data_IF_607966618388
#
_entry.id   IF_607966618388
#
_cell.length_a   1.000
_cell.length_b   1.000
_cell.length_c   1.000
_cell.angle_alpha   90.00
_cell.angle_beta   90.00
_cell.angle_gamma   90.00
#
_symmetry.space_group_name_H-M   'P 1'
#
loop_
_entity.id
_entity.type
_entity.pdbx_description
1 polymer ?
#
# COMPACT_ATOMS: atom_id res chain seq x y z
N UNK A 1 42.04 5.21 -27.15
CA UNK A 1 41.86 4.94 -25.77
C UNK A 1 40.26 5.56 -25.09
N UNK A 2 39.82 6.37 -25.41
CA UNK A 2 38.36 7.18 -25.29
C UNK A 2 37.29 6.56 -24.75
N UNK A 3 36.78 5.46 -25.40
CA UNK A 3 35.79 4.83 -24.99
C UNK A 3 35.40 4.16 -24.14
N UNK A 4 36.54 3.59 -23.49
CA UNK A 4 36.33 2.73 -22.21
C UNK A 4 35.69 3.80 -20.94
N UNK A 5 36.12 4.98 -21.27
CA UNK A 5 36.06 5.95 -19.71
C UNK A 5 34.91 6.52 -19.78
N UNK A 6 33.88 6.23 -21.32
CA UNK A 6 32.79 6.91 -20.67
C UNK A 6 31.31 5.77 -20.82
N UNK A 7 32.26 4.20 -20.79
CA UNK A 7 31.32 2.91 -20.30
C UNK A 7 31.35 3.00 -18.11
N UNK A 8 32.51 3.08 -18.06
CA UNK A 8 32.69 3.04 -16.16
C UNK A 8 31.52 4.02 -15.63
N UNK A 9 31.23 5.36 -16.02
CA UNK A 9 30.16 5.33 -15.46
C UNK A 9 29.16 5.02 -15.40
N UNK A 10 28.42 5.27 -16.86
CA UNK A 10 27.18 4.26 -16.78
C UNK A 10 27.19 2.85 -16.59
N UNK A 11 28.17 2.19 -16.98
CA UNK A 11 28.19 1.35 -15.66
C UNK A 11 27.81 1.04 -14.26
N UNK A 12 28.43 2.23 -13.24
CA UNK A 12 28.39 2.63 -12.27
C UNK A 12 26.74 2.71 -11.57
N UNK A 13 26.22 4.27 -12.80
CA UNK A 13 24.60 3.98 -12.21
C UNK A 13 24.13 3.30 -12.50
N UNK A 14 24.38 1.83 -13.61
CA UNK A 14 23.34 0.52 -13.92
C UNK A 14 24.03 0.23 -12.56
N UNK A 15 25.11 -0.38 -11.91
CA UNK A 15 24.87 -1.06 -10.53
C UNK A 15 24.59 -0.63 -9.47
N UNK A 16 24.04 0.47 -9.74
CA UNK A 16 24.07 1.12 -8.32
C UNK A 16 22.13 1.52 -8.41
N UNK A 17 21.53 1.26 -9.78
CA UNK A 17 20.15 1.48 -10.34
C UNK A 17 19.48 0.30 -9.88
N UNK A 18 20.28 -0.79 -10.72
CA UNK A 18 19.75 -2.47 -10.42
C UNK A 18 19.83 -3.04 -9.36
N UNK A 19 20.29 -3.06 -8.05
CA UNK A 19 20.48 -3.58 -7.10
C UNK A 19 18.94 -2.66 -5.91
N UNK A 20 19.19 -1.39 -6.15
CA UNK A 20 17.60 -0.90 -5.17
C UNK A 20 16.38 -1.44 -5.47
N UNK A 21 15.89 -1.62 -6.66
CA UNK A 21 14.41 -2.15 -7.10
C UNK A 21 14.52 -3.69 -6.61
N UNK A 22 15.34 -4.64 -7.07
CA UNK A 22 15.10 -5.95 -6.50
C UNK A 22 15.00 -6.09 -4.87
N UNK A 23 15.07 -5.22 -3.95
CA UNK A 23 14.50 -5.41 -2.69
C UNK A 23 13.37 -3.94 -2.13
N UNK A 24 12.49 -4.42 -3.30
CA UNK A 24 11.20 -3.48 -2.82
C UNK A 24 10.07 -4.58 -3.25
N UNK A 25 10.58 -5.66 -3.38
CA UNK A 25 9.05 -6.44 -4.12
C UNK A 25 9.99 -8.46 -4.07
N UNK A 26 9.36 -8.71 -2.40
CA UNK A 26 8.71 -10.27 -2.47
C UNK A 26 8.81 -10.20 -1.32
N UNK A 27 8.14 -9.75 -0.45
CA UNK A 27 7.51 -10.13 0.95
C UNK A 27 7.00 -11.83 0.51
N UNK A 28 7.79 -12.75 1.01
CA UNK A 28 7.16 -14.24 0.46
C UNK A 28 5.42 -14.38 1.38
N UNK A 29 4.84 -15.09 0.59
CA UNK A 29 3.52 -15.16 0.76
C UNK A 29 3.68 -16.05 2.38
N UNK A 30 4.48 -16.77 2.49
CA UNK A 30 5.03 -17.50 3.97
C UNK A 30 5.34 -16.32 5.10
N UNK A 31 5.76 -15.31 4.76
CA UNK A 31 5.93 -13.91 5.74
C UNK A 31 5.02 -13.01 5.77
N UNK A 32 3.75 -12.97 4.62
CA UNK A 32 2.31 -12.17 4.53
C UNK A 32 1.65 -13.21 5.34
N UNK A 33 1.46 -14.12 5.43
CA UNK A 33 0.75 -15.30 6.06
C UNK A 33 0.91 -15.32 7.81
N UNK A 34 2.66 -15.18 7.80
CA UNK A 34 2.41 -15.49 9.32
C UNK A 34 2.46 -13.81 10.11
N UNK A 35 2.42 -12.70 8.78
CA UNK A 35 1.77 -11.34 9.38
C UNK A 35 0.53 -10.99 10.01
N UNK A 36 0.14 -11.96 9.32
CA UNK A 36 -1.58 -11.99 9.01
C UNK A 36 -1.81 -12.57 10.62
N UNK A 37 -1.15 -14.06 10.50
CA UNK A 37 -1.45 -14.73 11.79
C UNK A 37 -1.11 -13.93 13.10
N UNK A 38 -0.34 -13.22 13.15
CA UNK A 38 0.56 -12.54 14.34
C UNK A 38 -0.64 -11.35 14.56
N UNK A 39 -1.12 -10.40 13.18
CA UNK A 39 -2.17 -9.73 13.82
C UNK A 39 -3.52 -10.07 14.46
N UNK A 40 -3.75 -11.49 13.71
CA UNK A 40 -4.73 -12.24 13.86
C UNK A 40 -5.02 -12.23 15.83
N UNK A 41 -3.55 -12.90 16.23
CA UNK A 41 -3.42 -13.11 17.73
C UNK A 41 -3.55 -12.34 18.28
N UNK A 42 -2.96 -10.56 17.97
CA UNK A 42 -3.23 -9.34 18.73
C UNK A 42 -4.04 -9.29 18.95
N UNK A 43 -4.95 -9.28 17.92
CA UNK A 43 -6.66 -8.66 17.91
C UNK A 43 -7.66 -9.36 18.79
N UNK A 44 -7.41 -11.09 18.27
CA UNK A 44 -7.91 -12.07 19.50
C UNK A 44 -7.61 -11.65 21.04
N UNK A 45 -6.12 -11.19 21.19
CA UNK A 45 -5.48 -10.80 22.77
C UNK A 45 -6.24 -9.38 22.96
N UNK A 46 -6.43 -8.47 22.54
CA UNK A 46 -7.12 -7.43 22.54
C UNK A 46 -8.57 -7.39 22.74
N UNK A 47 -9.30 -7.92 22.36
CA UNK A 47 -10.85 -8.25 22.40
C UNK A 47 -10.96 -9.05 23.66
N UNK A 48 -10.46 -10.28 24.14
CA UNK A 48 -10.27 -11.02 25.10
C UNK A 48 -10.12 -9.80 26.17
N UNK A 49 -8.82 -9.19 26.25
CA UNK A 49 -8.76 -8.47 27.30
C UNK A 49 -9.57 -6.96 27.40
N UNK A 50 -9.95 -6.71 26.24
CA UNK A 50 -10.68 -6.00 26.60
C UNK A 50 -12.41 -6.15 27.18
N UNK A 51 -13.04 -7.36 26.75
CA UNK A 51 -13.88 -7.74 27.25
C UNK A 51 -13.81 -8.03 28.89
N UNK A 52 -12.94 -8.75 29.28
CA UNK A 52 -12.46 -8.76 30.58
C UNK A 52 -12.90 -7.52 31.47
N UNK A 53 -11.84 -6.29 31.03
CA UNK A 53 -11.69 -5.43 31.64
C UNK A 53 -13.20 -4.44 31.61
N UNK A 54 -13.74 -4.00 30.84
CA UNK A 54 -14.83 -3.46 30.25
C UNK A 54 -16.30 -4.17 31.30
N UNK A 55 -16.26 -5.67 31.50
CA UNK A 55 -16.85 -6.37 32.45
C UNK A 55 -16.79 -6.32 33.74
N UNK A 56 -15.31 -5.96 34.39
CA UNK A 56 -14.84 -5.87 35.68
C UNK A 56 -14.83 -4.61 35.82
N UNK A 57 -14.77 -3.26 35.09
CA UNK A 57 -15.10 -2.12 35.50
C UNK A 57 -16.36 -1.26 35.03
N UNK A 58 -17.15 -0.70 36.06
CA UNK A 58 -18.08 -0.38 35.12
C UNK A 58 -17.88 1.39 34.36
N UNK A 59 -17.38 1.83 35.22
CA UNK A 59 -17.22 3.11 34.76
C UNK A 59 -15.68 3.19 33.92
N UNK A 60 -15.13 2.33 33.75
CA UNK A 60 -13.63 2.05 32.81
C UNK A 60 -13.58 1.24 31.95
N UNK A 61 -13.30 2.28 30.45
CA UNK A 61 -13.24 1.34 29.25
C UNK A 61 -11.59 0.21 29.04
N UNK A 62 -11.60 -0.30 28.45
CA UNK A 62 -10.03 -0.69 27.81
C UNK A 62 -9.54 0.39 26.55
N UNK A 63 -8.69 1.00 26.62
CA UNK A 63 -8.18 1.82 25.60
C UNK A 63 -7.49 1.35 24.45
N UNK A 64 -8.02 2.08 23.02
CA UNK A 64 -8.58 1.18 21.97
C UNK A 64 -6.51 1.14 21.38
N UNK A 65 -5.80 2.11 22.28
CA UNK A 65 -4.83 2.63 21.97
C UNK A 65 -3.26 0.75 22.37
N UNK A 66 -4.65 0.30 23.40
CA UNK A 66 -3.82 -0.75 23.41
C UNK A 66 -3.64 -2.74 23.06
N UNK A 67 -3.67 -1.78 21.70
CA UNK A 67 -3.52 -3.54 20.71
C UNK A 67 -2.27 -3.87 20.50
N UNK A 68 -1.26 -3.58 21.09
CA UNK A 68 0.12 -3.94 20.72
C UNK A 68 0.77 -4.42 22.07
N UNK A 69 1.30 -5.74 22.24
CA UNK A 69 1.73 -6.35 23.35
C UNK A 69 2.28 -5.09 24.61
N UNK A 70 3.25 -4.42 23.86
CA UNK A 70 4.14 -3.29 24.29
C UNK A 70 3.09 -2.50 25.32
N UNK A 71 2.07 -1.68 24.45
CA UNK A 71 1.40 -0.85 25.21
C UNK A 71 0.83 -1.90 26.59
N UNK A 72 0.07 -2.92 26.38
CA UNK A 72 -0.80 -3.42 27.15
C UNK A 72 0.22 -4.21 28.89
N UNK A 73 1.67 -3.71 28.54
CA UNK A 73 2.49 -4.13 29.56
C UNK A 73 2.23 -2.80 30.30
N UNK A 74 2.82 -2.01 29.64
CA UNK A 74 2.77 -0.39 30.17
C UNK A 74 1.13 -0.05 31.23
N UNK A 75 0.22 -0.76 30.70
CA UNK A 75 -0.98 -0.51 31.17
C UNK A 75 -1.29 -0.78 32.54
N UNK A 76 -1.56 0.64 32.72
CA UNK A 76 -1.65 0.21 34.56
C UNK A 76 -3.16 0.60 35.66
N UNK A 77 -3.95 1.04 34.77
CA UNK A 77 -5.22 1.41 35.23
C UNK A 77 -6.13 -0.13 35.43
N UNK A 78 -5.36 -0.27 36.78
CA UNK A 78 -6.76 -0.96 37.75
C UNK A 78 -7.16 -1.06 39.21
N UNK A 79 -8.25 0.51 39.22
CA UNK A 79 -8.32 0.80 40.07
C UNK A 79 -8.84 -0.59 41.28
N UNK A 80 -8.33 -0.71 42.82
CA UNK A 80 -8.76 -1.40 43.76
C UNK A 80 -8.82 -3.01 43.16
N UNK A 81 -7.93 -3.55 41.66
CA UNK A 81 -7.95 -4.67 42.11
C UNK A 81 -6.87 -5.11 40.91
N UNK A 82 -5.66 -5.22 42.17
CA UNK A 82 -4.30 -5.81 41.64
C UNK A 82 -4.20 -7.07 41.32
N UNK A 83 -5.53 -7.71 41.81
CA UNK A 83 -5.54 -9.25 40.94
C UNK A 83 -5.58 -9.37 39.90
N UNK A 84 -6.61 -8.57 39.02
CA UNK A 84 -7.17 -8.49 38.12
C UNK A 84 -5.50 -8.13 36.71
N UNK A 85 -5.10 -6.89 37.38
CA UNK A 85 -4.02 -6.26 37.43
C UNK A 85 -2.62 -7.79 36.67
N UNK A 86 -2.61 -8.11 37.63
CA UNK A 86 -1.92 -9.75 37.88
C UNK A 86 -2.45 -10.71 36.68
N UNK A 87 -3.40 -11.01 36.31
CA UNK A 87 -4.28 -11.58 35.62
C UNK A 87 -4.13 -11.30 34.25
N UNK A 88 -4.06 -10.07 33.83
CA UNK A 88 -3.31 -9.16 32.51
C UNK A 88 -2.29 -9.18 32.42
N UNK A 89 -1.21 -8.94 33.43
CA UNK A 89 0.16 -9.02 32.74
C UNK A 89 -0.07 -10.69 32.28
N UNK A 90 0.05 -11.44 33.32
CA UNK A 90 0.26 -13.34 33.00
C UNK A 90 -0.40 -13.18 31.37
N UNK A 91 -1.38 -12.95 31.27
CA UNK A 91 -2.29 -13.48 30.08
C UNK A 91 -1.79 -12.57 28.77
N UNK A 92 -1.29 -11.26 28.93
CA UNK A 92 -0.52 -10.86 28.13
C UNK A 92 0.45 -11.73 27.70
N UNK A 93 1.81 -11.66 28.57
CA UNK A 93 2.96 -12.68 28.46
C UNK A 93 2.64 -14.14 27.75
N UNK A 94 1.68 -14.79 27.94
CA UNK A 94 1.17 -16.21 27.56
C UNK A 94 0.42 -15.69 25.99
N UNK A 95 -0.40 -14.93 25.74
CA UNK A 95 -0.54 -14.42 24.62
C UNK A 95 0.62 -14.02 23.42
N UNK A 96 2.03 -13.70 23.94
CA UNK A 96 2.93 -13.61 23.28
C UNK A 96 3.39 -14.59 22.51
N UNK A 97 3.31 -16.12 23.26
CA UNK A 97 3.95 -16.80 23.16
C UNK A 97 2.91 -17.60 21.95
N UNK A 98 1.78 -17.09 21.61
CA UNK A 98 0.76 -17.88 20.21
C UNK A 98 1.56 -17.59 19.09
N UNK A 99 1.69 -16.37 18.86
CA UNK A 99 2.32 -16.20 17.76
C UNK A 99 3.62 -16.99 17.44
N UNK A 100 4.46 -17.34 18.18
CA UNK A 100 5.85 -18.23 17.72
C UNK A 100 4.78 -19.34 17.19
N UNK A 101 3.87 -19.72 17.36
CA UNK A 101 3.33 -21.66 17.41
C UNK A 101 3.20 -21.53 15.47
N UNK A 102 2.87 -20.87 14.23
CA UNK A 102 2.40 -20.22 13.28
C UNK A 102 4.13 -20.56 12.37
N UNK A 103 4.41 -21.15 11.52
CA UNK A 103 5.61 -20.38 10.73
C UNK A 103 6.11 -21.73 10.71
N UNK A 104 6.28 -22.49 12.32
CA UNK A 104 7.05 -23.27 12.77
C UNK A 104 7.28 -24.38 11.37
N UNK A 105 6.41 -24.91 10.34
CA UNK A 105 6.21 -25.76 9.98
C UNK A 105 5.62 -25.84 8.62
N UNK A 106 4.38 -26.42 8.25
CA UNK A 106 3.54 -26.22 7.22
C UNK A 106 3.17 -24.74 7.33
N UNK A 107 2.40 -23.84 6.63
CA UNK A 107 2.33 -22.61 6.59
C UNK A 107 0.98 -22.20 5.89
N UNK A 108 -0.13 -23.16 5.59
CA UNK A 108 -1.21 -23.76 5.31
C UNK A 108 -2.31 -23.14 6.06
N UNK A 109 -3.40 -22.81 5.01
CA UNK A 109 -5.17 -22.15 5.70
C UNK A 109 -5.64 -23.46 6.87
N UNK A 110 -4.85 -24.28 6.73
CA UNK A 110 -5.37 -25.89 7.67
C UNK A 110 -4.65 -25.43 9.11
N UNK A 111 -3.65 -25.43 8.88
CA UNK A 111 -2.83 -25.06 10.20
C UNK A 111 -3.01 -23.78 10.89
N UNK A 112 -3.36 -22.52 9.73
CA UNK A 112 -3.66 -21.38 10.24
C UNK A 112 -5.17 -21.32 10.80
N UNK A 113 -5.85 -22.19 10.89
CA UNK A 113 -7.05 -21.56 11.54
C UNK A 113 -6.80 -23.27 12.94
N UNK A 114 -6.49 -24.02 12.67
CA UNK A 114 -6.07 -24.69 13.69
C UNK A 114 -5.40 -23.99 14.88
N UNK A 115 -4.23 -23.45 14.65
CA UNK A 115 -3.03 -23.12 15.73
C UNK A 115 -4.51 -21.79 16.45
N UNK A 116 -5.10 -20.85 15.66
CA UNK A 116 -6.05 -19.87 16.03
C UNK A 116 -7.12 -20.19 17.23
N UNK A 117 -7.61 -21.86 16.70
CA UNK A 117 -8.83 -22.36 16.90
C UNK A 117 -8.43 -22.92 18.74
N UNK A 118 -7.19 -23.42 18.48
CA UNK A 118 -6.07 -24.08 19.87
C UNK A 118 -6.15 -22.70 20.95
N UNK A 119 -6.12 -21.28 20.99
CA UNK A 119 -6.28 -20.21 21.76
C UNK A 119 -7.40 -20.42 22.21
N UNK A 120 -8.76 -20.79 21.70
CA UNK A 120 -9.71 -20.50 22.41
C UNK A 120 -9.88 -21.94 23.18
N UNK A 121 -9.23 -23.25 23.48
CA UNK A 121 -9.23 -24.64 24.17
C UNK A 121 -8.02 -24.31 25.20
N UNK A 122 -7.07 -23.62 25.05
CA UNK A 122 -6.12 -22.99 25.85
C UNK A 122 -6.77 -22.85 27.18
N UNK A 123 -6.34 -23.71 28.13
CA UNK A 123 -6.27 -23.39 29.60
C UNK A 123 -5.78 -21.74 29.85
N UNK A 124 -5.16 -20.93 30.06
CA UNK A 124 -5.02 -19.88 30.10
C UNK A 124 -5.90 -19.23 29.66
N UNK A 125 -6.56 -19.22 28.33
CA UNK A 125 -7.22 -18.47 27.84
C UNK A 125 -8.76 -18.59 28.59
N UNK A 126 -9.01 -19.95 28.75
CA UNK A 126 -10.30 -20.14 29.65
C UNK A 126 -10.06 -19.93 31.21
N UNK A 127 -8.91 -19.93 32.08
CA UNK A 127 -8.61 -19.37 32.99
C UNK A 127 -8.69 -17.95 33.22
N UNK A 128 -8.21 -16.85 32.17
CA UNK A 128 -8.44 -15.79 31.72
C UNK A 128 -10.11 -15.14 31.85
N UNK A 129 -10.39 -15.83 30.85
CA UNK A 129 -12.21 -16.01 30.42
C UNK A 129 -13.16 -15.98 32.25
N UNK A 130 -12.21 -16.87 33.01
CA UNK A 130 -13.24 -17.31 33.72
C UNK A 130 -14.18 -16.34 34.84
N UNK A 131 -13.22 -15.67 35.02
CA UNK A 131 -13.77 -13.82 35.78
C UNK A 131 -15.02 -13.73 34.83
N UNK A 132 -15.55 -13.56 33.94
CA UNK A 132 -16.42 -13.32 33.02
C UNK A 132 -18.39 -14.71 33.58
N UNK A 133 -19.24 -14.22 33.59
CA UNK A 133 -20.01 -14.44 33.97
C UNK A 133 -20.21 -15.45 32.68
N UNK A 134 -21.40 -16.33 32.56
CA UNK A 134 -21.15 -17.54 31.93
C UNK A 134 -21.76 -17.19 30.23
N UNK A 135 -22.74 -16.49 30.20
CA UNK A 135 -23.32 -15.96 29.02
C UNK A 135 -22.32 -14.91 28.41
N UNK A 136 -21.64 -14.11 29.26
CA UNK A 136 -20.68 -12.96 28.36
C UNK A 136 -19.45 -14.12 27.98
N UNK A 137 -18.83 -14.87 28.29
CA UNK A 137 -18.24 -15.99 28.31
C UNK A 137 -18.61 -16.75 26.81
N UNK A 138 -19.62 -17.13 26.82
CA UNK A 138 -20.04 -17.45 25.64
C UNK A 138 -20.33 -16.60 24.36
N UNK A 139 -20.72 -15.64 24.78
CA UNK A 139 -20.72 -14.50 23.38
C UNK A 139 -19.54 -13.99 22.83
N UNK A 140 -18.31 -14.03 24.16
CA UNK A 140 -17.11 -13.75 23.85
C UNK A 140 -16.33 -14.88 22.92
N UNK A 141 -16.19 -16.00 23.23
CA UNK A 141 -15.99 -17.49 22.50
C UNK A 141 -16.77 -17.24 20.71
N UNK A 142 -17.95 -16.86 20.68
CA UNK A 142 -18.66 -16.89 19.51
C UNK A 142 -18.26 -15.66 18.33
N UNK A 143 -17.60 -14.22 19.66
CA UNK A 143 -17.01 -13.26 18.52
C UNK A 143 -16.17 -13.66 18.15
N UNK A 144 -14.98 -14.29 18.60
CA UNK A 144 -13.65 -14.41 18.78
C UNK A 144 -13.72 -15.75 17.92
N UNK A 145 -14.27 -16.65 17.39
CA UNK A 145 -14.14 -17.61 16.76
C UNK A 145 -14.97 -17.01 15.05
N UNK A 146 -16.05 -16.11 15.22
CA UNK A 146 -16.15 -15.08 13.96
C UNK A 146 -14.83 -14.43 13.27
N UNK A 147 -14.26 -13.82 14.11
CA UNK A 147 -13.14 -13.19 13.80
C UNK A 147 -12.06 -14.04 13.16
N UNK A 148 -11.66 -15.33 14.12
CA UNK A 148 -10.79 -16.46 12.93
C UNK A 148 -11.17 -16.45 11.97
N UNK A 149 -12.80 -16.99 11.82
CA UNK A 149 -13.04 -17.14 10.45
C UNK A 149 -13.19 -16.28 9.42
N UNK A 150 -12.90 -14.58 9.93
CA UNK A 150 -12.55 -13.43 9.06
C UNK A 150 -11.19 -13.73 8.46
N UNK A 151 -10.18 -13.82 9.63
CA UNK A 151 -9.09 -13.86 9.12
C UNK A 151 -8.42 -15.68 8.28
N UNK A 152 -9.12 -16.62 8.47
CA UNK A 152 -9.22 -17.50 7.36
C UNK A 152 -9.54 -17.19 6.21
N UNK A 153 -10.19 -16.51 6.14
CA UNK A 153 -11.33 -15.84 4.93
C UNK A 153 -9.86 -14.71 4.15
N UNK A 154 -9.52 -14.22 4.85
CA UNK A 154 -8.48 -13.18 4.50
C UNK A 154 -6.92 -14.08 3.73
N UNK A 155 -6.64 -15.35 4.47
CA UNK A 155 -5.57 -15.82 4.36
C UNK A 155 -6.16 -16.74 3.29
N UNK A 156 -7.43 -17.24 3.14
CA UNK A 156 -7.59 -17.67 1.65
C UNK A 156 -7.83 -17.12 -0.08
N UNK A 157 -7.92 -15.68 0.26
CA UNK A 157 -8.36 -14.58 -0.40
C UNK A 157 -6.61 -14.24 -0.52
N UNK A 158 -5.75 -14.54 -0.03
CA UNK A 158 -4.49 -13.83 -0.27
C UNK A 158 -3.58 -15.59 -0.67
N UNK A 159 -4.13 -16.55 -0.96
CA UNK A 159 -3.14 -17.22 -1.71
C UNK A 159 -3.95 -17.40 -3.04
N UNK A 160 -5.29 -16.80 -3.42
CA UNK A 160 -6.15 -17.69 -5.00
C UNK A 160 -5.02 -16.31 -5.10
N UNK A 161 -4.49 -16.58 -6.54
CA UNK A 161 -4.01 -15.04 -7.85
C UNK A 161 -5.66 -14.73 -7.57
N UNK A 162 -5.16 -13.98 -8.43
CA UNK A 162 -6.43 -12.98 -8.58
C UNK A 162 -6.88 -13.29 -10.00
N UNK A 163 -8.41 -13.89 -10.59
CA UNK A 163 -9.19 -13.84 -11.33
C UNK A 163 -8.48 -12.80 -12.35
N UNK A 164 -7.42 -12.11 -12.42
CA UNK A 164 -7.00 -11.09 -13.62
C UNK A 164 -5.89 -11.87 -14.53
N UNK A 165 -5.37 -13.23 -14.18
CA UNK A 165 -4.95 -14.02 -14.79
C UNK A 165 -5.42 -14.87 -15.77
N UNK A 166 -6.66 -15.22 -15.07
CA UNK A 166 -7.99 -16.05 -16.21
C UNK A 166 -8.95 -14.73 -16.44
N UNK A 167 -8.95 -13.88 -16.54
CA UNK A 167 -9.40 -12.77 -17.90
C UNK A 167 -8.59 -12.41 -19.06
N UNK A 168 -7.35 -12.45 -19.17
CA UNK A 168 -6.29 -12.54 -19.79
C UNK A 168 -6.35 -13.44 -20.97
N UNK A 169 -7.32 -14.92 -20.21
CA UNK A 169 -6.91 -15.68 -21.52
C UNK A 169 -8.31 -15.78 -21.92
N UNK A 170 -9.57 -15.29 -21.52
CA UNK A 170 -10.77 -15.24 -21.98
C UNK A 170 -11.30 -14.20 -23.15
N UNK A 171 -10.10 -13.98 -23.23
CA UNK A 171 -10.10 -13.18 -24.13
C UNK A 171 -10.28 -13.53 -26.39
N UNK A 172 -10.47 -15.14 -26.31
CA UNK A 172 -10.07 -15.82 -27.35
C UNK A 172 -11.66 -16.56 -27.51
N UNK A 173 -12.73 -15.45 -27.82
CA UNK A 173 -13.67 -16.39 -28.74
C UNK A 173 -13.82 -15.99 -29.92
N UNK A 174 -14.78 -16.69 -30.41
CA UNK A 174 -15.33 -16.67 -31.73
C UNK A 174 -16.69 -17.08 -31.52
N UNK A 175 -17.65 -16.47 -32.38
CA UNK A 175 -19.11 -16.68 -31.88
C UNK A 175 -20.01 -17.62 -32.92
N UNK A 176 -21.36 -17.97 -32.02
CA UNK A 176 -22.53 -18.01 -32.61
C UNK A 176 -22.54 -19.76 -32.63
N UNK A 177 -23.90 -20.41 -32.31
CA UNK A 177 -25.53 -19.96 -32.42
C UNK A 177 -26.58 -21.24 -31.50
N UNK A 178 -27.53 -20.38 -30.53
CA UNK A 178 -28.46 -21.37 -30.53
C UNK A 178 -28.46 -21.97 -29.11
N UNK A 179 -29.46 -21.85 -28.43
CA UNK A 179 -31.03 -21.83 -28.17
C UNK A 179 -31.24 -21.50 -27.38
N UNK A 180 -32.50 -20.53 -27.23
CA UNK A 180 -33.75 -20.40 -26.35
C UNK A 180 -33.66 -21.38 -25.55
N UNK A 181 -34.33 -20.93 -23.89
CA UNK A 181 -35.52 -21.29 -23.09
C UNK A 181 -35.65 -20.13 -22.09
N UNK A 182 -36.01 -19.37 -22.40
CA UNK A 182 -36.84 -18.60 -21.43
C UNK A 182 -38.27 -19.06 -20.68
N UNK A 183 -37.74 -19.75 -19.29
CA UNK A 183 -39.25 -20.24 -18.69
C UNK A 183 -39.33 -19.27 -17.68
N UNK A 184 -40.27 -18.39 -17.67
CA UNK A 184 -40.70 -17.97 -16.01
C UNK A 184 -41.94 -17.53 -16.42
N UNK A 185 -43.44 -17.41 -15.96
CA UNK A 185 -43.19 -17.50 -14.23
C UNK A 185 -44.55 -18.57 -14.15
N UNK A 186 -44.55 -19.06 -12.96
CA UNK A 186 -46.09 -19.01 -12.55
C UNK A 186 -46.39 -17.93 -11.27
N UNK A 187 -47.34 -17.63 -10.91
CA UNK A 187 -48.00 -16.73 -9.75
C UNK A 187 -48.92 -17.53 -9.01
N UNK A 188 -49.41 -17.42 -7.81
CA UNK A 188 -49.38 -16.21 -7.01
C UNK A 188 -49.58 -16.19 -5.68
N UNK A 189 -49.58 -15.05 -4.86
CA UNK A 189 -50.58 -15.05 -3.73
C UNK A 189 -50.26 -14.03 -3.28
N UNK A 190 -50.86 -12.66 -2.89
CA UNK A 190 -51.62 -11.20 -2.34
C UNK A 190 -51.09 -11.50 -1.04
N UNK A 191 -50.22 -10.88 -0.20
CA UNK A 191 -50.41 -9.64 0.20
C UNK A 191 -50.98 -9.02 1.62
N UNK A 192 -50.77 -8.29 2.00
CA UNK A 192 -50.34 -6.90 1.99
C UNK A 192 -48.97 -5.90 2.86
N UNK A 193 -48.54 -5.11 2.46
CA UNK A 193 -47.76 -3.52 2.49
C UNK A 193 -48.36 -3.55 3.66
N UNK A 194 -47.86 -2.33 4.71
CA UNK A 194 -47.89 -0.94 4.46
C UNK A 194 -46.19 -0.21 4.73
N UNK A 195 -45.88 0.71 4.50
CA UNK A 195 -45.33 1.92 4.11
C UNK A 195 -44.33 2.19 5.46
N UNK A 196 -43.20 2.97 5.33
CA UNK A 196 -43.31 4.31 5.87
C UNK A 196 -42.78 5.97 5.09
N UNK A 197 -43.70 6.49 4.96
CA UNK A 197 -43.31 7.76 4.89
C UNK A 197 -42.66 8.59 5.60
N UNK A 198 -41.32 9.25 6.02
CA UNK A 198 -41.29 10.52 6.59
C UNK A 198 -39.66 10.89 5.58
N UNK A 199 -40.06 12.28 5.35
CA UNK A 199 -39.06 12.91 5.05
C UNK A 199 -38.71 14.06 6.04
N UNK A 200 -37.35 14.20 6.30
CA UNK A 200 -36.91 14.73 7.40
C UNK A 200 -35.84 15.58 6.66
N UNK A 201 -35.69 16.92 5.96
CA UNK A 201 -34.87 18.11 5.85
C UNK A 201 -34.55 18.50 6.94
N UNK A 202 -33.27 19.21 7.21
CA UNK A 202 -32.30 19.98 8.17
C UNK A 202 -30.68 20.06 7.65
N UNK A 203 -30.30 21.00 6.52
CA UNK A 203 -28.95 21.49 7.04
C UNK A 203 -29.09 22.43 7.51
N UNK A 204 -28.32 23.11 8.41
CA UNK A 204 -27.42 24.09 8.04
C UNK A 204 -25.99 23.57 8.08
N UNK A 205 -24.96 24.49 7.47
CA UNK A 205 -24.16 25.29 7.69
C UNK A 205 -23.17 24.37 8.13
N UNK A 206 -21.69 24.51 7.93
CA UNK A 206 -20.23 24.55 7.39
C UNK A 206 -19.94 26.29 8.81
N UNK A 207 -19.33 26.17 9.64
CA UNK A 207 -18.59 26.57 10.72
C UNK A 207 -17.14 26.19 10.40
N UNK A 208 -16.32 26.41 9.59
CA UNK A 208 -14.50 26.94 10.10
C UNK A 208 -13.90 26.26 11.64
N UNK A 209 -13.76 25.11 11.90
CA UNK A 209 -12.66 25.08 12.72
C UNK A 209 -11.41 24.89 12.06
N UNK A 210 -9.98 25.64 12.71
CA UNK A 210 -8.73 25.98 12.36
C UNK A 210 -7.78 24.53 12.45
N UNK A 211 -7.14 23.98 11.32
CA UNK A 211 -6.15 22.71 11.29
C UNK A 211 -5.14 23.34 12.78
N UNK A 212 -5.32 22.14 13.81
CA UNK A 212 -4.62 22.15 15.14
C UNK A 212 -3.56 21.88 14.04
N UNK A 213 -2.41 22.34 14.59
CA UNK A 213 -0.84 20.99 13.77
C UNK A 213 -1.07 20.18 14.85
N UNK A 214 -1.48 19.16 13.94
CA UNK A 214 -0.58 17.71 14.80
C UNK A 214 1.21 17.25 14.53
N UNK A 215 1.83 17.18 15.51
CA UNK A 215 3.02 17.06 16.14
C UNK A 215 3.03 15.59 15.69
N UNK A 216 2.97 15.04 14.16
CA UNK A 216 2.76 13.67 14.25
C UNK A 216 4.17 13.36 13.47
N UNK A 217 5.01 12.46 13.94
CA UNK A 217 6.19 12.09 13.48
C UNK A 217 6.09 11.51 11.84
N UNK A 218 6.45 12.53 10.97
CA UNK A 218 6.64 12.68 9.77
C UNK A 218 6.50 11.00 9.01
N UNK A 219 5.51 10.68 9.30
CA UNK A 219 5.34 8.63 8.52
C UNK A 219 5.37 9.10 6.79
N UNK A 220 6.79 9.13 6.16
CA UNK A 220 6.23 9.83 4.91
C UNK A 220 5.73 8.72 4.26
N UNK A 221 4.48 8.50 3.40
CA UNK A 221 3.91 8.04 2.49
C UNK A 221 4.30 6.96 1.48
N UNK A 222 4.03 6.00 0.94
CA UNK A 222 4.75 5.96 -0.43
C UNK A 222 4.68 6.77 -1.42
N UNK A 223 3.15 7.33 -1.35
CA UNK A 223 3.36 8.36 -2.38
C UNK A 223 4.42 9.66 -1.95
N UNK A 224 4.58 10.15 -1.33
CA UNK A 224 5.48 11.20 -1.15
C UNK A 224 7.40 10.41 -1.82
N UNK A 225 7.49 9.01 -1.42
CA UNK A 225 8.43 8.90 -2.17
C UNK A 225 8.10 8.93 -3.54
N UNK A 226 7.34 8.22 -3.86
CA UNK A 226 7.12 7.89 -6.14
C UNK A 226 6.75 9.61 -6.31
N UNK A 227 6.44 10.47 -5.32
CA UNK A 227 6.48 12.19 -6.25
C UNK A 227 8.09 12.43 -5.65
N UNK A 228 8.70 12.39 -5.13
CA UNK A 228 10.38 12.41 -5.27
C UNK A 228 10.61 11.58 -6.33
N UNK A 229 10.85 10.57 -6.47
CA UNK A 229 11.25 9.78 -7.57
C UNK A 229 10.97 10.60 -9.00
N UNK A 230 9.63 11.08 -8.82
CA UNK A 230 8.81 11.74 -10.24
C UNK A 230 9.79 12.90 -10.28
N UNK A 231 9.97 13.94 -9.36
CA UNK A 231 10.18 14.80 -9.26
C UNK A 231 11.67 15.00 -9.50
N UNK A 232 12.95 13.80 -8.92
CA UNK A 232 14.08 13.63 -9.37
C UNK A 232 14.14 13.50 -10.77
N UNK A 233 13.41 12.28 -11.16
CA UNK A 233 13.61 12.21 -12.47
C UNK A 233 13.15 13.22 -13.54
N UNK A 234 11.56 13.95 -13.37
CA UNK A 234 11.88 15.40 -13.85
C UNK A 234 13.35 16.34 -13.86
N UNK A 235 13.94 16.46 -12.43
CA UNK A 235 14.89 17.31 -12.52
C UNK A 235 15.84 16.88 -13.37
N UNK A 236 16.56 15.47 -13.64
CA UNK A 236 17.51 15.10 -14.09
C UNK A 236 17.45 15.15 -15.90
N UNK A 237 16.13 15.12 -15.92
CA UNK A 237 15.70 14.80 -17.49
C UNK A 237 15.59 16.57 -17.94
N UNK A 238 14.91 17.17 -17.05
CA UNK A 238 15.69 18.83 -17.19
C UNK A 238 17.14 19.11 -17.34
N UNK A 239 17.83 18.47 -16.91
CA UNK A 239 19.23 18.70 -16.75
C UNK A 239 20.28 18.08 -17.45
N UNK A 240 19.31 16.75 -18.38
CA UNK A 240 20.04 16.49 -19.06
C UNK A 240 19.83 17.27 -20.63
N UNK A 241 18.45 17.73 -20.72
CA UNK A 241 17.72 18.46 -21.82
C UNK A 241 18.83 19.93 -22.21
N UNK A 242 19.22 20.52 -20.82
CA UNK A 242 20.22 21.98 -20.56
C UNK A 242 21.55 21.92 -21.05
N UNK A 243 22.02 20.34 -20.25
CA UNK A 243 23.83 20.47 -20.77
C UNK A 243 23.93 19.61 -21.83
N UNK A 244 23.04 18.97 -22.34
CA UNK A 244 23.45 18.40 -23.45
C UNK A 244 22.68 18.29 -25.01
N UNK A 245 21.30 18.21 -24.92
CA UNK A 245 20.37 18.44 -25.95
C UNK A 245 20.35 19.94 -26.52
N UNK A 246 20.88 21.13 -25.30
CA UNK A 246 20.50 22.47 -26.04
C UNK A 246 21.72 23.13 -26.73
N UNK A 247 22.70 22.38 -26.30
CA UNK A 247 24.23 22.87 -26.99
C UNK A 247 24.35 22.21 -27.80
N UNK A 248 23.89 21.02 -28.20
CA UNK A 248 23.83 19.97 -29.66
C UNK A 248 22.91 20.69 -30.39
N UNK A 249 21.83 20.91 -30.25
CA UNK A 249 20.96 22.15 -30.95
C UNK A 249 21.45 23.77 -31.72
N UNK A 250 22.41 24.03 -30.18
CA UNK A 250 22.77 25.68 -31.03
C UNK A 250 23.85 25.14 -31.46
N UNK A 251 25.11 23.99 -31.50
CA UNK A 251 25.71 23.93 -32.33
C UNK A 251 24.92 23.65 -34.09
N UNK A 252 24.10 22.97 -33.89
CA UNK A 252 23.85 22.52 -35.16
C UNK A 252 23.12 23.89 -36.07
N UNK A 253 22.43 24.27 -34.93
CA UNK A 253 21.39 25.99 -35.93
C UNK A 253 22.94 26.85 -36.26
N UNK A 254 24.05 26.47 -35.35
CA UNK A 254 25.08 27.49 -35.89
C UNK A 254 25.50 27.02 -36.87
N UNK A 255 25.82 26.07 -37.36
CA UNK A 255 26.22 25.49 -38.19
C UNK A 255 25.26 25.65 -39.61
N UNK A 256 24.02 25.61 -39.31
CA UNK A 256 23.10 26.05 -40.48
C UNK A 256 23.03 27.43 -40.75
N UNK A 257 23.38 28.19 -39.85
CA UNK A 257 23.21 29.85 -39.74
C UNK A 257 24.45 30.15 -40.56
N UNK A 258 25.63 29.24 -40.38
CA UNK A 258 27.30 29.42 -41.06
C UNK A 258 26.77 29.22 -42.81
N UNK A 259 26.18 28.16 -42.80
CA UNK A 259 25.50 27.30 -44.03
C UNK A 259 24.86 28.48 -44.79
N UNK A 260 24.83 29.76 -45.03
CA UNK A 260 24.51 30.70 -45.91
C UNK A 260 25.57 30.84 -46.71
N UNK A 261 25.11 30.22 -48.47
CA UNK A 261 25.75 29.93 -49.74
C UNK A 261 26.85 31.02 -49.94
N UNK A 262 27.33 31.61 -49.58
CA UNK A 262 28.93 32.34 -50.62
C UNK A 262 29.18 31.55 -51.54
N UNK A 263 28.12 31.66 -52.56
CA UNK A 263 28.51 31.05 -54.21
C UNK A 263 29.44 31.42 -55.05
N UNK A 264 29.91 30.65 -55.49
CA UNK A 264 31.56 31.37 -56.26
C UNK A 264 30.70 32.01 -58.30
N UNK A 265 31.09 33.29 -57.64
CA UNK A 265 30.97 34.29 -58.93
C UNK A 265 32.40 34.51 -59.31
N UNK A 266 32.00 33.85 -61.07
CA UNK A 266 32.72 33.77 -61.95
C UNK A 266 33.77 34.81 -62.58
N UNK A 267 34.64 35.40 -62.78
CA UNK A 267 34.91 36.19 -64.08
C UNK A 267 34.68 37.69 -64.14
N UNK A 268 35.82 38.75 -63.88
CA UNK A 268 37.05 39.18 -64.67
C UNK A 268 35.94 40.37 -65.36
N UNK A 269 37.29 41.32 -65.06
CA UNK A 269 37.12 42.29 -66.15
C UNK A 269 37.74 43.48 -65.44
N UNK A 270 38.92 43.26 -65.51
CA UNK A 270 40.03 44.93 -66.07
C UNK A 270 39.97 46.13 -65.06
N UNK A 271 41.69 46.36 -65.11
CA UNK A 271 41.70 48.17 -64.49
C UNK A 271 42.12 48.68 -65.31
N UNK A 272 41.24 50.26 -65.97
CA UNK A 272 41.75 50.68 -67.10
C UNK A 272 42.76 51.64 -66.84
N UNK A 273 43.82 51.88 -68.30
CA UNK A 273 45.39 52.43 -67.76
C UNK A 273 44.55 53.93 -67.11
N UNK A 274 45.68 54.46 -66.54
CA UNK A 274 45.89 55.22 -66.01
C UNK A 274 46.47 56.66 -67.34
N UNK A 275 46.25 57.69 -67.43
CA UNK A 275 46.56 58.44 -68.31
C UNK A 275 48.19 59.15 -68.21
N UNK A 276 48.35 59.41 -69.11
CA UNK A 276 50.00 59.64 -69.75
C UNK A 276 49.59 60.29 -71.11
N UNK A 277 49.53 61.69 -70.62
CA UNK A 277 49.83 62.37 -71.37
C UNK A 277 51.22 62.79 -71.46
N UNK A 278 52.12 62.25 -72.75
CA UNK A 278 53.08 62.85 -73.70
C UNK A 278 52.38 63.93 -74.33
N UNK A 279 52.65 65.03 -73.96
CA UNK A 279 52.35 66.41 -75.45
C UNK A 279 54.18 66.21 -76.00
N UNK A 280 54.52 65.70 -77.19
CA UNK A 280 55.43 66.67 -78.18
C UNK A 280 55.23 67.48 -78.49
N UNK A 281 56.39 68.40 -78.33
CA UNK A 281 57.01 69.37 -78.73
C UNK A 281 57.77 69.79 -78.69
#
# INVERSE_FOLDING_TARGET
MFRFRQLLPLFLLLWLVVPGPLRAQMETPAAANKRLFDRTVEELNFRTMETVYDKSFARGKFPASLRSVKARQEFNNFPGRDDLKKLFHNYNDISAHYKSRFGKGRADLVEFEKELNTILVDRNFEFFIRVLPRDERVALIRSLQRYIKQGTAQFNASEDPAPEDLAADAAAVPPADGETATLAPAAAAEDPQPAPEASLTSVPDAGYAAPRSLDVPPRHDWMDYLTLMLASGSFLLLLYLVTSVLPDLRTRLDTLSDAEPTAPRTRRRAPLPEDRYEDEE
#
